data_IF_505699555844
#
_entry.id   IF_505699555844
#
_cell.length_a   1.000
_cell.length_b   1.000
_cell.length_c   1.000
_cell.angle_alpha   90.00
_cell.angle_beta   90.00
_cell.angle_gamma   90.00
#
_symmetry.space_group_name_H-M   'P 1'
#
loop_
_entity.id
_entity.type
_entity.pdbx_description
1 polymer ?
#
# COMPACT_ATOMS: atom_id res chain seq x y z
N UNK A 1 28.33 -6.62 -2.82
CA UNK A 1 27.41 -5.86 -3.18
C UNK A 1 27.71 -4.82 -2.96
N UNK A 2 27.86 -3.63 -4.13
CA UNK A 2 28.23 -2.02 -3.74
C UNK A 2 27.35 -1.37 -2.99
N UNK A 3 28.08 -0.54 -2.07
CA UNK A 3 27.20 0.62 -0.99
C UNK A 3 25.54 1.05 -1.78
N UNK A 4 25.86 0.94 -2.85
CA UNK A 4 24.41 1.78 -4.43
C UNK A 4 23.68 0.82 -3.72
N UNK A 5 24.09 -0.85 -4.25
CA UNK A 5 22.68 -1.59 -4.05
C UNK A 5 22.32 -1.85 -2.25
N UNK A 6 22.88 -1.98 -1.60
CA UNK A 6 22.54 -1.59 -0.31
C UNK A 6 21.13 -0.43 -0.15
N UNK A 7 21.93 0.42 -0.29
CA UNK A 7 21.17 2.02 -0.22
C UNK A 7 19.79 1.79 -1.32
N UNK A 8 19.83 1.11 -2.03
CA UNK A 8 18.89 1.41 -3.20
C UNK A 8 17.74 0.59 -2.66
N UNK A 9 18.12 -0.92 -2.24
CA UNK A 9 17.37 -2.18 -1.54
C UNK A 9 16.44 -1.36 -0.47
N UNK A 10 17.25 -0.86 0.37
CA UNK A 10 16.85 -0.17 1.85
C UNK A 10 15.42 1.01 1.36
N UNK A 11 16.19 1.94 0.28
CA UNK A 11 15.13 3.09 -0.25
C UNK A 11 13.93 2.76 -0.87
N UNK A 12 14.15 1.62 -1.41
CA UNK A 12 12.72 0.66 -2.31
C UNK A 12 11.93 -0.16 -1.26
N UNK A 13 12.44 -0.65 -0.05
CA UNK A 13 11.83 -2.02 0.71
C UNK A 13 10.81 -0.46 1.27
N UNK A 14 11.81 0.45 2.06
CA UNK A 14 10.77 1.77 2.93
C UNK A 14 9.80 2.45 1.98
N UNK A 15 9.92 2.82 1.02
CA UNK A 15 8.88 2.92 0.13
C UNK A 15 7.52 2.08 0.12
N UNK A 16 8.05 0.83 -0.41
CA UNK A 16 6.82 -0.27 -0.22
C UNK A 16 5.86 -0.47 0.58
N UNK A 17 6.77 -0.33 2.43
CA UNK A 17 6.22 -0.53 3.44
C UNK A 17 5.32 0.83 4.05
N UNK A 18 5.70 2.13 3.72
CA UNK A 18 4.95 3.39 3.68
C UNK A 18 3.92 3.94 2.68
N UNK A 19 4.28 2.81 1.27
CA UNK A 19 2.63 2.89 0.61
C UNK A 19 2.02 2.46 1.00
N UNK A 20 1.86 0.99 1.16
CA UNK A 20 0.99 -0.06 2.29
C UNK A 20 0.92 0.54 3.29
N UNK A 21 1.65 1.08 4.10
CA UNK A 21 0.74 1.66 5.79
C UNK A 21 0.22 2.94 5.51
N UNK A 22 0.24 3.69 3.94
CA UNK A 22 -0.73 4.55 3.73
C UNK A 22 -2.37 3.72 3.04
N UNK A 23 -1.86 2.92 2.03
CA UNK A 23 -3.02 2.25 2.03
C UNK A 23 -3.74 2.11 2.71
N UNK A 24 -3.50 1.61 3.98
CA UNK A 24 -4.30 1.26 5.06
C UNK A 24 -5.17 2.26 5.92
N UNK A 25 -4.10 3.43 6.21
CA UNK A 25 -4.85 4.72 6.89
C UNK A 25 -6.08 5.13 5.72
N UNK A 26 -5.72 5.38 4.07
CA UNK A 26 -7.04 5.75 3.47
C UNK A 26 -8.22 4.50 3.76
N UNK A 27 -7.84 3.26 3.82
CA UNK A 27 -9.01 2.17 4.49
C UNK A 27 -10.16 2.50 5.31
N UNK A 28 -9.24 2.67 6.09
CA UNK A 28 -9.55 3.19 7.71
C UNK A 28 -10.61 3.93 7.47
N UNK A 29 -10.17 5.64 6.61
CA UNK A 29 -10.83 6.96 6.48
C UNK A 29 -12.02 6.43 5.88
N UNK A 30 -11.98 5.96 4.90
CA UNK A 30 -13.04 5.57 4.15
C UNK A 30 -14.11 4.48 4.38
N UNK A 31 -13.41 3.90 5.18
CA UNK A 31 -14.66 3.02 5.94
C UNK A 31 -15.48 3.86 7.26
N UNK A 32 -14.96 4.58 7.60
CA UNK A 32 -15.35 5.44 8.70
C UNK A 32 -16.05 6.80 7.67
N UNK A 33 -15.96 7.02 7.14
CA UNK A 33 -16.62 8.09 5.73
C UNK A 33 -18.25 7.33 4.95
N UNK A 34 -18.13 6.05 4.94
CA UNK A 34 -18.98 5.46 4.54
C UNK A 34 -19.78 4.98 5.57
N UNK A 35 -19.74 5.11 6.78
CA UNK A 35 -20.84 5.34 7.82
C UNK A 35 -21.05 6.56 8.34
N UNK A 36 -20.52 7.76 7.97
CA UNK A 36 -20.94 8.84 8.48
C UNK A 36 -21.64 9.78 7.27
N UNK A 37 -21.24 9.33 6.15
CA UNK A 37 -21.75 9.77 4.99
C UNK A 37 -22.82 8.82 4.26
N UNK A 38 -24.25 8.76 4.13
CA UNK A 38 -25.08 8.21 3.70
C UNK A 38 -25.46 8.63 2.25
N UNK A 39 -24.33 8.48 0.99
CA UNK A 39 -24.14 8.72 -0.11
C UNK A 39 -23.58 7.36 -0.83
N UNK A 40 -24.53 7.08 -2.10
CA UNK A 40 -24.92 6.34 -2.82
C UNK A 40 -23.56 5.70 -3.71
N UNK A 41 -22.60 6.90 -3.72
CA UNK A 41 -21.09 6.31 -4.10
C UNK A 41 -20.20 5.67 -3.50
N UNK A 42 -20.47 5.63 -1.66
CA UNK A 42 -19.57 5.24 -1.10
C UNK A 42 -19.25 3.93 -1.08
N UNK A 43 -20.39 2.79 -1.56
CA UNK A 43 -20.06 1.32 -2.26
C UNK A 43 -18.52 1.50 -3.06
N UNK A 44 -18.64 2.43 -3.80
CA UNK A 44 -17.77 2.25 -5.17
C UNK A 44 -16.33 2.59 -4.41
N UNK A 45 -16.37 3.60 -3.63
CA UNK A 45 -15.13 4.34 -3.01
C UNK A 45 -14.07 3.66 -2.22
N UNK A 46 -15.26 2.51 -1.34
CA UNK A 46 -14.91 1.42 -0.48
C UNK A 46 -14.19 0.16 -1.09
N UNK A 47 -14.61 -0.05 -2.63
CA UNK A 47 -14.25 -0.92 -2.99
C UNK A 47 -13.29 -1.14 -4.39
N UNK A 48 -12.95 0.39 -4.56
CA UNK A 48 -11.84 1.04 -5.01
C UNK A 48 -10.47 1.02 -3.82
N UNK A 49 -10.68 1.40 -2.79
CA UNK A 49 -9.98 1.71 -1.81
C UNK A 49 -9.50 -0.41 -1.36
N UNK A 50 -10.57 -0.88 -1.06
CA UNK A 50 -10.24 -2.27 -1.21
C UNK A 50 -8.91 -2.61 -2.01
N UNK A 51 -9.13 -2.56 -3.08
CA UNK A 51 -8.28 -2.77 -4.68
C UNK A 51 -7.19 -2.26 -3.96
N UNK A 52 -6.84 -1.21 -3.89
CA UNK A 52 -5.23 -0.53 -3.80
C UNK A 52 -4.85 -1.39 -2.40
N UNK A 53 -5.39 -1.28 -1.24
CA UNK A 53 -4.79 -2.10 -0.29
C UNK A 53 -4.54 -3.17 -0.76
N UNK A 54 -5.13 -4.34 -1.65
CA UNK A 54 -4.86 -5.51 -2.35
C UNK A 54 -3.38 -5.25 -3.36
N UNK A 55 -3.16 -4.48 -4.11
CA UNK A 55 -2.06 -4.33 -4.94
C UNK A 55 -1.22 -3.73 -3.99
N UNK A 56 -1.44 -2.77 -3.28
CA UNK A 56 0.26 -2.05 -2.24
C UNK A 56 0.61 -3.31 -1.46
N UNK A 57 -0.37 -4.51 -1.03
CA UNK A 57 0.15 -5.64 -0.63
C UNK A 57 1.14 -6.65 -1.64
N UNK A 58 0.57 -6.43 -2.63
CA UNK A 58 1.09 -7.38 -4.03
C UNK A 58 2.38 -6.74 -4.24
N UNK A 59 2.17 -5.51 -4.33
CA UNK A 59 3.48 -4.76 -4.19
C UNK A 59 4.78 -4.72 -3.07
N UNK A 60 4.36 -5.16 -2.33
CA UNK A 60 5.03 -4.88 -0.62
C UNK A 60 5.92 -6.19 -0.75
N UNK A 61 5.14 -7.64 -1.23
CA UNK A 61 5.48 -9.28 -1.18
C UNK A 61 6.73 -8.70 -2.64
N UNK A 62 6.37 -8.31 -3.86
CA UNK A 62 7.53 -8.12 -4.89
C UNK A 62 8.84 -7.72 -4.63
N UNK A 63 8.33 -6.86 -3.78
CA UNK A 63 9.62 -5.90 -3.65
C UNK A 63 10.61 -6.77 -2.35
N UNK A 64 9.94 -7.00 -1.25
CA UNK A 64 10.63 -7.76 -0.38
C UNK A 64 11.12 -9.23 -0.94
N UNK A 65 10.37 -9.92 -2.11
CA UNK A 65 11.15 -10.70 -2.90
C UNK A 65 12.20 -10.71 -3.50
N UNK A 66 12.09 -9.27 -4.26
CA UNK A 66 13.07 -8.77 -5.16
C UNK A 66 14.59 -8.76 -4.48
N UNK A 67 14.48 -8.17 -3.51
CA UNK A 67 15.44 -7.82 -2.54
C UNK A 67 16.20 -8.76 -1.64
N UNK A 68 15.18 -10.12 -1.64
CA UNK A 68 15.91 -11.48 -0.97
C UNK A 68 16.73 -11.96 -2.22
N UNK A 69 16.23 -12.11 -3.46
CA UNK A 69 16.99 -12.49 -4.45
C UNK A 69 18.13 -12.11 -4.86
N UNK A 70 17.89 -10.94 -5.04
CA UNK A 70 18.81 -10.09 -5.75
C UNK A 70 20.09 -9.45 -4.53
#
# INVERSE_FOLDING_TARGET
MDFKDIAFKVIISLFAIFYYLYALVVSKQVKIMDKTLQDEHNGLIVFVTSLQVTASLVILIIVLFAVFII
#
